data_IF_395290281658
#
_entry.id   IF_395290281658
#
_cell.length_a   1.000
_cell.length_b   1.000
_cell.length_c   1.000
_cell.angle_alpha   90.00
_cell.angle_beta   90.00
_cell.angle_gamma   90.00
#
_symmetry.space_group_name_H-M   'P 1'
#
loop_
_entity.id
_entity.type
_entity.pdbx_description
1 polymer ?
#
# COMPACT_ATOMS: atom_id res chain seq x y z
N UNK A 1 11.98 -25.51 33.41
CA UNK A 1 11.83 -25.80 31.90
C UNK A 1 10.14 -26.49 31.65
N UNK A 2 9.16 -26.60 32.25
CA UNK A 2 8.07 -26.77 32.15
C UNK A 2 7.44 -25.74 31.84
N UNK A 3 7.93 -24.70 32.75
CA UNK A 3 7.16 -23.15 32.73
C UNK A 3 6.58 -22.05 31.61
N UNK A 4 7.57 -22.65 30.90
CA UNK A 4 8.21 -21.98 29.50
C UNK A 4 6.69 -22.62 28.44
N UNK A 5 6.32 -23.92 28.74
CA UNK A 5 6.06 -24.64 27.87
C UNK A 5 3.96 -24.59 27.76
N UNK A 6 3.76 -23.92 29.26
CA UNK A 6 2.58 -24.01 29.82
C UNK A 6 2.34 -22.69 28.88
N UNK A 7 3.12 -21.37 28.96
CA UNK A 7 2.72 -19.62 28.76
C UNK A 7 3.06 -20.30 27.24
N UNK A 8 3.51 -21.27 26.32
CA UNK A 8 3.64 -21.13 25.03
C UNK A 8 2.24 -21.38 24.30
N UNK A 9 1.39 -22.53 25.28
CA UNK A 9 0.51 -23.47 25.25
C UNK A 9 -0.92 -22.91 24.95
N UNK A 10 -1.15 -21.82 26.11
CA UNK A 10 -1.97 -20.39 26.47
C UNK A 10 -1.95 -19.45 25.61
N UNK A 11 -0.38 -19.24 25.07
CA UNK A 11 -0.69 -18.11 24.21
C UNK A 11 -0.87 -18.82 22.76
N UNK A 12 -0.60 -20.18 22.12
CA UNK A 12 -1.07 -20.55 21.16
C UNK A 12 -2.76 -20.46 20.97
N UNK A 13 -3.20 -20.60 21.89
CA UNK A 13 -4.47 -21.20 22.32
C UNK A 13 -5.20 -19.44 21.78
N UNK A 14 -4.79 -18.57 22.67
CA UNK A 14 -5.21 -17.20 22.72
C UNK A 14 -5.29 -16.83 21.10
N UNK A 15 -4.02 -16.62 20.57
CA UNK A 15 -3.63 -16.91 19.02
C UNK A 15 -4.62 -17.19 18.23
N UNK A 16 -4.87 -18.25 18.25
CA UNK A 16 -5.95 -19.26 17.17
C UNK A 16 -7.52 -18.46 17.69
N UNK A 17 -7.87 -18.61 18.65
CA UNK A 17 -9.28 -17.87 19.14
C UNK A 17 -9.17 -16.47 18.67
N UNK A 18 -8.18 -15.49 18.36
CA UNK A 18 -8.35 -14.28 17.77
C UNK A 18 -8.12 -14.07 15.84
N UNK A 19 -7.32 -15.13 15.23
CA UNK A 19 -7.58 -15.44 14.46
C UNK A 19 -8.63 -16.33 13.89
N UNK A 20 -9.59 -17.30 14.36
CA UNK A 20 -11.11 -17.59 14.18
C UNK A 20 -12.25 -16.63 14.57
N UNK A 21 -11.91 -15.45 14.98
CA UNK A 21 -12.82 -14.47 15.37
C UNK A 21 -13.25 -13.82 13.74
N UNK A 22 -14.94 -13.72 13.88
CA UNK A 22 -14.92 -13.69 12.35
C UNK A 22 -14.73 -11.61 11.63
N UNK A 23 -14.80 -11.13 13.31
CA UNK A 23 -14.54 -9.49 13.31
C UNK A 23 -13.20 -9.39 12.73
N UNK A 24 -11.93 -10.57 13.14
CA UNK A 24 -10.92 -10.20 12.99
C UNK A 24 -10.75 -10.35 11.24
N UNK A 25 -11.37 -11.80 10.92
CA UNK A 25 -11.47 -12.28 9.49
C UNK A 25 -11.48 -11.12 8.65
N UNK A 26 -12.81 -10.18 8.57
CA UNK A 26 -13.83 -9.45 8.25
C UNK A 26 -12.33 -7.97 7.94
N UNK A 27 -11.89 -7.80 9.31
CA UNK A 27 -10.74 -6.40 9.13
C UNK A 27 -9.52 -7.25 8.05
N UNK A 28 -8.98 -8.20 8.46
CA UNK A 28 -7.75 -8.84 7.85
C UNK A 28 -8.39 -8.77 5.79
N UNK A 29 -9.71 -9.54 5.19
CA UNK A 29 -9.92 -9.60 3.96
C UNK A 29 -10.38 -8.09 3.47
N UNK A 30 -10.26 -6.84 4.24
CA UNK A 30 -10.91 -5.98 3.69
C UNK A 30 -9.44 -5.19 3.82
N UNK A 31 -8.23 -5.29 4.58
CA UNK A 31 -7.07 -4.42 4.77
C UNK A 31 -6.50 -5.32 3.24
N UNK A 32 -6.31 -6.76 3.32
CA UNK A 32 -5.68 -7.60 2.29
C UNK A 32 -6.34 -7.22 1.05
N UNK A 33 -7.93 -7.05 0.68
CA UNK A 33 -8.23 -6.55 -0.94
C UNK A 33 -7.45 -5.46 -1.37
N UNK A 34 -7.70 -4.61 -0.13
CA UNK A 34 -6.78 -2.80 -0.84
C UNK A 34 -5.69 -2.99 -0.67
N UNK A 35 -5.08 -3.90 -0.28
CA UNK A 35 -3.17 -3.95 -0.34
C UNK A 35 -3.11 -4.58 -2.01
N UNK A 36 -4.34 -5.77 -2.41
CA UNK A 36 -4.00 -6.48 -3.16
C UNK A 36 -4.13 -5.62 -4.59
N UNK A 37 -5.04 -4.70 -4.41
CA UNK A 37 -5.69 -3.55 -5.70
C UNK A 37 -4.37 -2.54 -6.00
N UNK A 38 -4.16 -2.33 -4.70
CA UNK A 38 -2.68 -1.34 -4.92
C UNK A 38 -1.75 -2.16 -5.46
N UNK A 39 -1.24 -2.98 -4.63
CA UNK A 39 0.00 -4.23 -5.58
C UNK A 39 -0.25 -4.28 -6.79
N UNK A 40 -1.55 -4.89 -7.24
CA UNK A 40 -2.10 -4.85 -9.26
C UNK A 40 -1.52 -3.51 -9.48
N UNK A 41 -2.34 -2.59 -9.14
CA UNK A 41 -1.86 -0.96 -9.74
C UNK A 41 -0.58 -0.82 -10.24
N UNK A 42 0.23 -0.99 -8.80
CA UNK A 42 1.92 -0.38 -9.27
C UNK A 42 2.34 -1.38 -9.95
N UNK A 43 1.87 -2.84 -10.30
CA UNK A 43 2.40 -3.60 -11.20
C UNK A 43 2.52 -3.58 -12.50
N UNK A 44 1.04 -2.75 -12.84
CA UNK A 44 0.81 -2.77 -14.01
C UNK A 44 1.51 -1.40 -14.65
N UNK A 45 1.44 0.04 -13.51
CA UNK A 45 2.18 1.35 -13.85
C UNK A 45 3.59 0.61 -14.19
N UNK A 46 4.18 -0.19 -13.81
CA UNK A 46 5.92 -0.81 -13.94
C UNK A 46 5.86 -1.52 -15.17
N UNK A 47 4.99 -2.17 -15.18
CA UNK A 47 4.61 -2.91 -17.06
C UNK A 47 4.45 -1.64 -17.85
N UNK A 48 3.76 -1.34 -17.51
CA UNK A 48 3.34 0.13 -18.35
C UNK A 48 4.68 0.74 -18.96
N UNK A 49 5.62 1.55 -17.90
CA UNK A 49 6.92 2.10 -17.89
C UNK A 49 7.68 1.49 -18.30
N UNK A 50 7.83 0.13 -18.31
CA UNK A 50 9.09 -0.65 -18.67
C UNK A 50 8.85 -1.46 -20.34
N UNK A 51 7.26 -1.49 -20.67
CA UNK A 51 7.03 -1.85 -21.91
C UNK A 51 7.47 0.10 -22.61
N UNK A 52 6.95 1.07 -22.25
CA UNK A 52 7.27 2.18 -23.07
C UNK A 52 8.36 2.47 -22.94
N UNK A 53 9.32 1.94 -22.01
CA UNK A 53 10.72 2.59 -22.26
C UNK A 53 11.28 1.50 -23.28
N UNK A 54 11.04 0.45 -23.28
CA UNK A 54 11.80 -1.11 -24.17
C UNK A 54 11.31 -0.52 -25.62
N UNK A 55 9.97 -0.70 -25.77
CA UNK A 55 9.75 0.02 -27.15
C UNK A 55 9.58 1.34 -27.75
N UNK A 56 9.60 2.31 -27.46
CA UNK A 56 8.95 3.44 -27.56
C UNK A 56 10.11 4.39 -27.11
N UNK A 57 11.63 4.08 -27.56
CA UNK A 57 13.03 4.71 -27.36
C UNK A 57 13.10 5.92 -28.43
N UNK A 58 12.14 5.88 -29.68
CA UNK A 58 11.85 6.81 -30.13
C UNK A 58 11.13 8.29 -29.57
N UNK A 59 10.44 8.23 -29.03
CA UNK A 59 9.02 8.55 -28.07
C UNK A 59 9.82 9.14 -26.92
N UNK A 60 10.32 8.84 -25.72
CA UNK A 60 10.86 8.62 -24.87
C UNK A 60 12.53 9.63 -25.36
N UNK A 61 12.77 9.72 -26.32
CA UNK A 61 14.01 10.32 -26.58
C UNK A 61 13.52 11.67 -27.36
N UNK A 62 12.42 12.06 -27.80
CA UNK A 62 11.75 13.21 -28.60
C UNK A 62 11.86 14.01 -27.60
N UNK A 63 12.54 15.43 -27.78
CA UNK A 63 12.24 16.77 -26.82
C UNK A 63 11.35 17.27 -27.02
N UNK A 64 10.70 18.10 -25.90
CA UNK A 64 9.60 18.82 -25.86
C UNK A 64 10.58 20.52 -26.52
N UNK A 65 9.81 20.90 -28.07
CA UNK A 65 10.29 21.70 -28.37
C UNK A 65 11.98 21.93 -28.43
N UNK A 66 12.33 23.39 -28.34
CA UNK A 66 13.90 23.68 -28.48
C UNK A 66 14.57 22.83 -26.93
N UNK A 67 13.78 22.49 -26.12
CA UNK A 67 14.35 22.08 -24.66
C UNK A 67 15.10 20.86 -24.99
N UNK A 68 15.93 20.73 -23.97
CA UNK A 68 16.91 19.82 -23.97
C UNK A 68 15.80 18.60 -22.97
N UNK A 69 14.57 19.03 -22.41
CA UNK A 69 13.78 18.01 -21.84
C UNK A 69 13.31 16.60 -22.63
N UNK A 70 13.63 15.59 -22.61
CA UNK A 70 12.43 14.58 -23.24
C UNK A 70 11.25 14.17 -22.84
N UNK A 71 10.60 13.76 -23.78
CA UNK A 71 9.69 12.96 -23.30
C UNK A 71 9.46 11.93 -21.88
N UNK A 72 11.22 11.00 -22.12
CA UNK A 72 11.17 10.13 -20.69
C UNK A 72 11.50 10.99 -19.80
N UNK A 73 11.96 11.98 -19.45
CA UNK A 73 12.20 12.71 -18.28
C UNK A 73 11.14 12.93 -17.66
N UNK A 74 9.86 13.40 -18.10
CA UNK A 74 8.93 14.03 -17.96
C UNK A 74 8.01 12.70 -17.58
N UNK A 75 7.51 11.14 -18.25
CA UNK A 75 7.17 10.30 -17.49
C UNK A 75 7.58 9.42 -16.71
N UNK A 76 9.11 9.83 -16.36
CA UNK A 76 9.52 9.29 -15.15
C UNK A 76 9.32 10.00 -14.15
N UNK A 77 9.33 11.31 -14.39
CA UNK A 77 8.80 12.32 -13.13
C UNK A 77 7.88 12.46 -12.46
N UNK A 78 6.65 12.23 -13.79
CA UNK A 78 5.42 11.39 -13.39
C UNK A 78 5.31 10.15 -12.75
N UNK A 79 6.52 8.91 -12.82
CA UNK A 79 5.93 7.88 -12.48
C UNK A 79 6.24 7.77 -10.92
N UNK A 80 7.74 8.64 -10.53
CA UNK A 80 8.06 8.87 -9.17
C UNK A 80 6.59 9.65 -8.38
N UNK A 81 6.11 10.89 -9.03
CA UNK A 81 5.33 11.50 -8.30
C UNK A 81 3.80 10.74 -8.27
N UNK A 82 3.75 9.66 -8.73
CA UNK A 82 2.18 8.78 -8.79
C UNK A 82 2.60 7.86 -8.25
N UNK A 83 4.09 7.21 -7.46
CA UNK A 83 4.48 6.15 -6.78
C UNK A 83 3.81 7.08 -5.69
N UNK A 84 4.65 8.46 -5.09
CA UNK A 84 4.40 8.74 -3.83
C UNK A 84 2.95 8.75 -3.45
N UNK A 85 2.40 9.23 -4.04
CA UNK A 85 1.15 9.78 -4.62
C UNK A 85 -0.22 7.98 -4.28
N UNK A 86 0.52 7.01 -4.60
CA UNK A 86 -0.20 5.82 -4.13
C UNK A 86 -0.06 5.35 -2.95
N UNK A 87 1.26 5.30 -2.38
CA UNK A 87 2.17 5.51 -0.97
C UNK A 87 1.11 6.22 -0.34
N UNK A 88 1.07 7.23 -0.53
CA UNK A 88 -0.07 8.28 0.52
C UNK A 88 -1.46 7.72 0.61
N UNK A 89 -1.58 7.79 -0.76
CA UNK A 89 -3.34 7.08 -0.79
C UNK A 89 -3.41 6.01 0.14
N UNK A 90 -2.54 4.79 0.25
CA UNK A 90 -2.51 4.05 0.37
C UNK A 90 -2.12 4.19 2.26
N UNK A 91 -0.90 4.84 2.53
CA UNK A 91 -1.51 5.06 3.98
C UNK A 91 -2.47 5.89 4.75
N UNK A 92 -2.97 6.88 3.83
CA UNK A 92 -4.09 7.54 4.63
C UNK A 92 -5.29 6.19 4.46
N UNK A 93 -5.43 5.76 3.46
CA UNK A 93 -6.19 4.51 3.67
C UNK A 93 -6.44 3.55 4.70
N UNK A 94 -5.60 3.17 4.80
CA UNK A 94 -4.87 1.96 6.00
C UNK A 94 -4.96 2.57 7.27
N UNK A 95 -4.13 4.00 7.79
CA UNK A 95 -4.72 4.65 9.05
C UNK A 95 -5.99 5.07 9.16
N UNK A 96 -6.75 4.96 8.28
CA UNK A 96 -8.23 5.94 8.82
C UNK A 96 -9.07 5.20 9.50
N UNK A 97 -9.06 3.96 10.35
CA UNK A 97 -9.40 3.18 11.22
C UNK A 97 -8.59 3.76 12.68
N UNK A 98 -7.33 3.78 12.70
CA UNK A 98 -7.00 4.23 13.61
C UNK A 98 -7.05 6.34 14.06
N UNK A 99 -7.72 6.93 13.17
CA UNK A 99 -7.93 8.28 12.71
C UNK A 99 -9.40 8.17 13.70
N UNK A 100 -10.23 6.98 13.04
CA UNK A 100 -11.66 6.77 13.74
C UNK A 100 -11.95 6.56 14.84
N UNK A 101 -10.20 5.89 15.50
CA UNK A 101 -10.12 5.77 17.09
C UNK A 101 -9.86 6.59 17.93
N UNK A 102 -9.33 7.74 17.37
CA UNK A 102 -8.94 8.36 18.33
C UNK A 102 -9.83 9.27 18.48
N UNK A 103 -10.70 9.57 16.81
CA UNK A 103 -11.55 10.71 17.00
C UNK A 103 -13.37 10.05 18.01
N UNK A 104 -13.15 8.98 18.36
CA UNK A 104 -14.54 8.51 19.80
C UNK A 104 -13.64 8.59 21.20
N UNK A 105 -12.22 9.16 21.50
CA UNK A 105 -11.45 9.13 22.68
C UNK A 105 -11.72 11.05 22.69
N UNK A 106 -11.36 11.87 21.32
CA UNK A 106 -11.61 13.49 21.67
C UNK A 106 -13.16 13.53 22.14
N UNK A 107 -14.06 12.96 21.66
CA UNK A 107 -15.30 12.80 21.81
C UNK A 107 -15.97 12.76 23.01
N UNK A 108 -15.17 12.02 24.03
CA UNK A 108 -15.67 11.72 25.20
C UNK A 108 -15.18 12.26 26.60
N UNK A 109 -14.38 13.05 25.82
CA UNK A 109 -13.27 14.25 26.59
C UNK A 109 -13.57 15.64 26.76
N UNK A 110 -14.81 15.49 26.18
CA UNK A 110 -15.61 17.36 25.61
C UNK A 110 -16.84 17.54 25.96
#
# INVERSE_FOLDING_TARGET
>A
MLDRQSDLDHEAGRRDRILRDPAFQTLVRERTSFAWTMSIVMLAVYLVFIGLSAFGKGFMASTIGDSSISWGIVLGLFTIVFAFALTGVYVARANGRFDALTAQIDRDVA
#
